data_IF_139231308213
#
_entry.id   IF_139231308213
#
_cell.length_a   1.000
_cell.length_b   1.000
_cell.length_c   1.000
_cell.angle_alpha   90.00
_cell.angle_beta   90.00
_cell.angle_gamma   90.00
#
_symmetry.space_group_name_H-M   'P 1'
#
loop_
_entity.id
_entity.type
_entity.pdbx_description
1 polymer ?
#
# COMPACT_ATOMS: atom_id res chain seq x y z
N UNK A 1 -0.76 -9.02 15.80
CA UNK A 1 -2.18 -9.80 14.74
C UNK A 1 -3.21 -9.67 15.00
N UNK A 2 -4.73 -9.53 14.40
CA UNK A 2 -5.70 -9.28 15.07
C UNK A 2 -6.90 -10.73 15.10
N UNK A 3 -7.38 -11.47 15.56
CA UNK A 3 -8.51 -12.14 15.52
C UNK A 3 -10.00 -11.87 14.47
N UNK A 4 -10.03 -10.69 14.78
CA UNK A 4 -11.41 -10.29 14.19
C UNK A 4 -11.33 -9.01 13.37
N UNK A 5 -12.24 -9.18 11.97
CA UNK A 5 -12.13 -7.90 11.33
C UNK A 5 -12.46 -6.60 11.73
N UNK A 6 -12.25 -5.49 10.89
CA UNK A 6 -11.79 -4.68 11.56
C UNK A 6 -12.54 -3.11 10.09
N UNK A 7 -13.19 -2.29 10.82
CA UNK A 7 -13.64 -1.21 10.23
C UNK A 7 -13.26 -0.26 11.16
N UNK A 8 -13.53 1.12 10.57
CA UNK A 8 -13.97 2.82 11.29
C UNK A 8 -14.72 2.70 11.99
N UNK A 9 -14.65 3.36 13.29
CA UNK A 9 -16.00 3.81 14.20
C UNK A 9 -17.17 4.58 13.50
N UNK A 10 -16.64 5.37 12.51
CA UNK A 10 -17.21 6.40 11.95
C UNK A 10 -17.15 6.53 10.52
N UNK A 11 -17.40 7.79 9.68
CA UNK A 11 -17.19 8.38 8.51
C UNK A 11 -15.73 9.56 8.57
N UNK A 12 -14.68 9.48 7.77
CA UNK A 12 -14.24 10.43 7.92
C UNK A 12 -13.58 10.56 6.59
N UNK A 13 -13.24 12.01 6.25
CA UNK A 13 -13.41 12.79 5.10
C UNK A 13 -11.67 13.46 4.74
N UNK A 14 -11.73 13.79 3.13
CA UNK A 14 -10.47 14.18 2.98
C UNK A 14 -10.55 15.12 1.49
N UNK A 15 -9.91 16.51 1.77
CA UNK A 15 -10.23 17.01 0.84
C UNK A 15 -8.22 17.43 -0.10
N UNK A 16 -7.74 17.22 -1.27
CA UNK A 16 -6.51 17.38 -2.15
C UNK A 16 -7.36 17.54 -3.20
N UNK A 17 -5.44 17.43 -4.04
CA UNK A 17 -5.59 17.24 -5.21
C UNK A 17 -5.03 15.73 -5.34
N UNK A 18 -5.53 15.81 -6.91
CA UNK A 18 -4.94 14.31 -7.49
C UNK A 18 -3.21 14.48 -7.91
N UNK A 19 -2.29 13.99 -7.64
CA UNK A 19 -0.91 13.83 -8.07
C UNK A 19 -0.46 14.29 -9.48
N UNK A 20 -0.83 13.31 -10.31
CA UNK A 20 -0.88 12.95 -11.71
C UNK A 20 -2.08 14.43 -12.65
N UNK A 21 -3.41 14.35 -12.07
CA UNK A 21 -4.55 14.76 -12.39
C UNK A 21 -4.44 16.18 -12.23
N UNK A 22 -4.03 16.52 -11.23
CA UNK A 22 -4.16 18.00 -10.59
C UNK A 22 -5.36 18.75 -9.92
N UNK A 23 -6.23 17.59 -10.51
CA UNK A 23 -7.45 18.32 -10.49
C UNK A 23 -8.45 18.48 -8.73
N UNK A 24 -8.75 19.04 -7.98
CA UNK A 24 -9.52 18.76 -6.54
C UNK A 24 -10.04 17.22 -6.64
N UNK A 25 -9.91 16.44 -5.24
CA UNK A 25 -10.74 15.63 -5.18
C UNK A 25 -11.05 15.40 -3.92
N UNK A 26 -12.35 15.37 -3.08
CA UNK A 26 -12.98 14.82 -2.01
C UNK A 26 -13.24 12.96 -2.06
N UNK A 27 -12.63 12.92 -0.60
CA UNK A 27 -12.43 11.36 -0.76
C UNK A 27 -12.95 10.86 1.12
N UNK A 28 -14.33 10.31 0.84
CA UNK A 28 -14.35 9.89 2.56
C UNK A 28 -14.71 8.65 2.50
N UNK A 29 -13.75 8.05 3.90
CA UNK A 29 -13.80 6.76 3.94
C UNK A 29 -15.03 6.63 5.13
N UNK A 30 -15.85 5.19 4.78
CA UNK A 30 -16.93 5.04 5.33
C UNK A 30 -16.88 3.94 5.68
N UNK A 31 -17.65 3.34 7.09
CA UNK A 31 -17.53 2.26 8.19
C UNK A 31 -18.37 1.12 6.60
N UNK A 32 -18.12 -0.33 6.68
CA UNK A 32 -18.51 -1.42 5.28
C UNK A 32 -18.80 -2.30 6.60
N UNK A 33 -20.14 -2.76 6.22
CA UNK A 33 -20.31 -4.19 6.52
C UNK A 33 -19.07 -5.67 6.65
N UNK A 34 -19.51 -6.14 7.74
CA UNK A 34 -18.46 -7.21 7.19
C UNK A 34 -18.09 -8.11 6.31
N UNK A 35 -17.15 -8.60 5.64
CA UNK A 35 -16.53 -9.42 4.38
C UNK A 35 -16.98 -8.31 3.49
N UNK A 36 -17.29 -7.14 3.47
CA UNK A 36 -17.10 -6.11 2.43
C UNK A 36 -16.02 -6.22 1.40
N UNK A 37 -14.42 -5.74 2.66
CA UNK A 37 -13.65 -5.52 1.60
C UNK A 37 -12.94 -4.22 2.10
N UNK A 38 -12.18 -3.97 1.28
CA UNK A 38 -12.17 -2.26 0.76
C UNK A 38 -12.82 -1.43 -0.71
N UNK A 39 -13.80 -0.87 -0.96
CA UNK A 39 -14.73 -1.16 -2.21
C UNK A 39 -14.02 0.27 -2.40
N UNK A 40 -14.08 1.04 -3.15
CA UNK A 40 -13.83 2.27 -3.92
C UNK A 40 -15.21 2.59 -4.51
N UNK A 41 -15.97 3.85 -4.62
CA UNK A 41 -17.08 4.15 -4.99
C UNK A 41 -16.83 5.51 -5.80
N UNK A 42 -17.03 5.33 -7.00
CA UNK A 42 -17.02 6.60 -7.96
C UNK A 42 -18.09 7.62 -7.78
N UNK A 43 -18.15 8.30 -6.82
CA UNK A 43 -19.71 9.31 -6.81
C UNK A 43 -19.75 10.08 -7.82
N UNK A 44 -19.11 10.39 -8.81
CA UNK A 44 -19.38 11.35 -10.25
C UNK A 44 -19.96 10.35 -11.10
N UNK A 45 -19.88 8.84 -11.04
CA UNK A 45 -20.00 8.10 -12.04
C UNK A 45 -21.43 7.22 -11.07
N UNK A 46 -22.39 8.03 -10.57
CA UNK A 46 -23.62 7.27 -9.85
C UNK A 46 -22.93 6.22 -8.77
N UNK A 47 -21.95 6.54 -8.23
CA UNK A 47 -21.70 5.15 -7.00
C UNK A 47 -21.06 3.92 -7.95
N UNK A 48 -20.46 4.14 -9.31
CA UNK A 48 -19.95 3.01 -9.32
C UNK A 48 -18.87 2.82 -8.66
N UNK A 49 -19.03 0.97 -8.69
CA UNK A 49 -18.14 0.45 -7.37
C UNK A 49 -17.03 -0.64 -8.12
N UNK A 50 -14.91 -0.23 -7.45
CA UNK A 50 -14.50 -0.83 -7.96
C UNK A 50 -13.74 -1.47 -6.36
N UNK A 51 -13.73 -2.52 -6.56
CA UNK A 51 -13.01 -3.33 -5.28
C UNK A 51 -11.67 -3.57 -5.83
N UNK A 52 -11.01 -2.86 -4.17
CA UNK A 52 -9.60 -2.76 -4.76
C UNK A 52 -9.25 -4.38 -4.18
N UNK A 53 -9.18 -4.83 -5.18
CA UNK A 53 -8.63 -6.17 -5.65
C UNK A 53 -7.65 -6.51 -6.75
N UNK A 54 -6.42 -7.50 -6.36
CA UNK A 54 -5.85 -7.62 -7.46
C UNK A 54 -6.16 -7.50 -9.34
N UNK A 55 -7.37 -8.33 -9.33
CA UNK A 55 -8.35 -8.61 -10.40
C UNK A 55 -9.10 -7.33 -11.18
N UNK A 56 -8.69 -6.15 -10.58
CA UNK A 56 -9.00 -4.76 -11.05
C UNK A 56 -7.97 -4.07 -11.32
N UNK A 57 -6.60 -4.42 -10.94
CA UNK A 57 -5.60 -4.03 -11.41
C UNK A 57 -4.95 -3.57 -12.82
N UNK A 58 -4.97 -2.59 -13.13
CA UNK A 58 -4.69 -2.15 -14.92
C UNK A 58 -3.78 -1.58 -15.26
N UNK A 59 -3.04 -0.82 -14.49
CA UNK A 59 -1.94 0.30 -14.65
C UNK A 59 -0.38 -0.01 -13.33
N UNK A 60 0.19 0.14 -13.65
CA UNK A 60 1.28 0.01 -12.75
C UNK A 60 2.69 1.07 -12.96
N UNK A 61 2.44 1.82 -14.21
CA UNK A 61 3.67 2.62 -14.31
C UNK A 61 3.25 4.06 -13.64
N UNK A 62 4.11 4.58 -12.77
CA UNK A 62 4.16 5.51 -11.58
C UNK A 62 3.50 5.76 -10.18
N UNK A 63 2.22 4.55 -10.73
CA UNK A 63 1.13 4.84 -9.71
C UNK A 63 0.22 3.44 -9.70
N UNK A 64 -0.22 2.62 -8.85
CA UNK A 64 -1.16 1.78 -8.77
C UNK A 64 -2.57 2.07 -9.50
N UNK A 65 -3.07 2.01 -10.71
CA UNK A 65 -4.38 2.27 -10.86
C UNK A 65 -5.39 0.65 -11.14
N UNK A 66 -6.35 0.66 -10.52
CA UNK A 66 -7.23 0.01 -10.52
C UNK A 66 -8.67 0.25 -11.64
N UNK A 67 -8.92 -0.83 -12.24
CA UNK A 67 -9.86 -0.54 -13.81
C UNK A 67 -11.21 -1.56 -13.84
N UNK A 68 -12.41 -1.00 -13.24
CA UNK A 68 -14.09 -1.59 -13.70
C UNK A 68 -14.35 -1.42 -14.94
N UNK A 69 -15.04 -2.11 -16.22
CA UNK A 69 -15.88 -1.69 -17.30
C UNK A 69 -15.30 -0.56 -17.75
N UNK A 70 -14.15 -0.10 -17.77
CA UNK A 70 -13.69 1.27 -18.29
C UNK A 70 -13.32 2.13 -17.28
N UNK A 71 -13.80 2.32 -16.03
CA UNK A 71 -13.81 3.18 -15.12
C UNK A 71 -12.24 3.04 -14.27
N UNK A 72 -11.77 4.18 -14.08
CA UNK A 72 -10.65 4.23 -13.35
C UNK A 72 -10.36 4.55 -12.09
N UNK A 73 -9.52 4.07 -11.19
CA UNK A 73 -9.02 4.87 -9.78
C UNK A 73 -7.38 4.61 -9.87
N UNK A 74 -6.80 5.83 -9.84
CA UNK A 74 -5.25 5.86 -9.75
C UNK A 74 -4.74 6.11 -8.27
N UNK A 75 -3.51 5.93 -7.87
CA UNK A 75 -2.58 6.66 -6.58
C UNK A 75 -3.31 6.09 -5.50
N UNK A 76 -3.55 4.79 -5.73
CA UNK A 76 -4.33 3.52 -4.48
C UNK A 76 -3.32 3.77 -3.34
N UNK A 77 -2.26 3.40 -3.41
CA UNK A 77 -1.06 2.62 -3.03
C UNK A 77 -0.28 3.15 -1.50
N UNK A 78 -0.70 4.44 -1.57
CA UNK A 78 -0.15 5.56 -0.23
C UNK A 78 -1.88 5.10 0.80
N UNK A 79 -2.88 5.13 0.67
CA UNK A 79 -4.27 4.74 1.29
C UNK A 79 -4.27 3.35 1.42
N UNK A 80 -4.39 2.56 0.52
CA UNK A 80 -4.29 0.91 0.42
C UNK A 80 -2.95 0.68 1.76
N UNK A 81 -2.24 1.23 1.41
CA UNK A 81 -0.87 0.95 2.60
C UNK A 81 -1.53 0.98 4.41
N UNK A 82 -1.88 2.78 4.18
CA UNK A 82 -2.52 2.82 5.73
C UNK A 82 -3.33 2.25 5.86
N UNK A 83 -4.69 1.65 5.31
CA UNK A 83 -5.39 0.29 5.52
C UNK A 83 -4.88 -0.91 6.04
N UNK A 84 -3.92 -1.31 4.84
CA UNK A 84 -3.48 -2.85 5.08
C UNK A 84 -2.45 -2.60 6.45
N UNK A 85 -1.78 -1.09 6.87
CA UNK A 85 -0.77 -1.08 8.54
C UNK A 85 -2.09 -1.08 9.47
N UNK A 86 -3.04 -0.30 9.37
CA UNK A 86 -3.61 -0.60 10.75
C UNK A 86 -4.54 -1.56 10.60
N UNK A 87 -4.33 -2.82 9.61
CA UNK A 87 -5.47 -3.60 9.78
C UNK A 87 -7.34 -3.36 9.69
N UNK A 88 -7.24 -2.57 8.85
CA UNK A 88 -8.78 -2.24 8.73
C UNK A 88 -9.06 -3.10 7.35
N UNK A 89 -10.44 -3.76 7.53
CA UNK A 89 -10.68 -4.83 6.63
C UNK A 89 -11.80 -4.50 5.70
N UNK A 90 -12.72 -3.56 6.36
CA UNK A 90 -14.12 -3.11 5.85
C UNK A 90 -14.04 -1.66 5.45
N UNK A 91 -14.19 -1.13 4.03
CA UNK A 91 -14.27 0.26 3.91
C UNK A 91 -15.26 0.37 2.69
N UNK A 92 -15.99 1.68 2.56
CA UNK A 92 -16.33 2.12 1.53
C UNK A 92 -15.82 3.39 1.42
N UNK A 93 -14.78 3.53 0.21
CA UNK A 93 -13.80 4.63 -0.03
C UNK A 93 -14.80 5.45 -1.32
N UNK A 94 -15.71 6.34 -1.32
CA UNK A 94 -16.55 7.40 -1.50
C UNK A 94 -15.60 8.75 -2.42
N UNK A 95 -15.24 8.58 -3.57
CA UNK A 95 -14.68 9.37 -4.68
C UNK A 95 -15.04 10.25 -5.51
N UNK A 96 -15.28 11.86 -6.13
CA UNK A 96 -15.82 12.38 -6.74
C UNK A 96 -14.48 12.88 -7.70
N UNK A 97 -13.35 11.78 -7.90
CA UNK A 97 -12.08 11.82 -9.21
C UNK A 97 -12.05 10.25 -9.32
N UNK A 98 -10.86 10.86 -10.66
CA UNK A 98 -10.31 9.39 -11.13
C UNK A 98 -8.83 9.17 -10.16
N UNK A 99 -8.79 9.59 -9.31
CA UNK A 99 -7.29 9.58 -8.30
C UNK A 99 -7.63 10.04 -6.98
N UNK A 100 -6.84 8.85 -6.11
CA UNK A 100 -7.04 9.12 -5.14
C UNK A 100 -6.05 10.39 -4.56
N UNK A 101 -6.58 11.83 -3.43
CA UNK A 101 -5.54 12.67 -3.03
C UNK A 101 -4.39 12.50 -2.22
N UNK A 102 -3.09 13.25 -2.73
CA UNK A 102 -1.65 12.85 -2.79
C UNK A 102 -1.45 13.24 -1.50
N UNK A 103 -2.31 14.06 -0.98
CA UNK A 103 -2.59 14.66 0.60
C UNK A 103 -0.69 15.52 0.30
N UNK A 104 0.05 14.98 1.57
CA UNK A 104 1.55 15.00 2.01
C UNK A 104 2.87 14.20 1.08
N UNK A 105 2.13 13.23 -0.15
CA UNK A 105 3.07 12.52 -0.51
C UNK A 105 3.54 11.28 0.61
N UNK A 106 2.36 10.79 0.98
CA UNK A 106 2.62 9.98 2.52
C UNK A 106 1.49 9.31 3.23
N UNK A 107 1.46 8.40 3.89
CA UNK A 107 0.27 7.76 4.51
C UNK A 107 -0.64 8.52 5.62
N UNK A 108 0.30 9.85 5.96
CA UNK A 108 -0.06 10.75 7.26
C UNK A 108 -0.80 11.31 7.47
N UNK A 109 -1.39 11.71 6.22
CA UNK A 109 -3.13 12.31 6.89
C UNK A 109 -4.12 11.29 6.69
N UNK A 110 -4.06 10.18 6.03
CA UNK A 110 -5.07 8.85 6.28
C UNK A 110 -4.90 8.48 7.42
N UNK A 111 -3.60 7.88 8.32
CA UNK A 111 -3.68 7.30 9.78
C UNK A 111 -3.99 8.77 10.28
N UNK A 112 -3.61 10.01 10.39
CA UNK A 112 -3.79 11.00 11.52
C UNK A 112 -6.03 11.28 11.31
N UNK A 113 -6.64 10.89 10.14
CA UNK A 113 -7.94 11.09 10.09
C UNK A 113 -8.47 9.65 10.72
N UNK A 114 -7.67 8.30 10.35
CA UNK A 114 -8.64 7.28 11.00
C UNK A 114 -7.76 7.25 12.52
N UNK A 115 -7.21 7.45 13.02
CA UNK A 115 -6.66 7.62 14.53
C UNK A 115 -7.97 8.03 15.20
N UNK A 116 -8.21 9.36 14.71
CA UNK A 116 -9.16 10.76 15.45
C UNK A 116 -10.24 10.26 15.14
N UNK A 117 -10.96 9.46 14.36
CA UNK A 117 -12.18 8.85 14.34
C UNK A 117 -12.03 7.23 14.67
N UNK A 118 -11.40 6.86 14.92
CA UNK A 118 -11.26 5.22 15.46
C UNK A 118 -11.33 4.29 15.30
N UNK A 119 -11.29 2.76 15.22
CA UNK A 119 -11.36 2.37 14.63
C UNK A 119 -12.41 0.73 16.01
N UNK A 120 -13.01 0.04 15.25
CA UNK A 120 -13.98 -0.83 15.89
C UNK A 120 -13.53 -1.84 15.22
N UNK A 121 -13.57 -3.00 16.12
CA UNK A 121 -13.57 -4.56 15.68
C UNK A 121 -15.14 -4.94 15.68
N UNK A 122 -15.14 -5.70 14.40
CA UNK A 122 -16.35 -6.40 13.93
C UNK A 122 -16.62 -8.07 14.40
N UNK A 123 -17.07 -8.55 14.03
CA UNK A 123 -17.68 -9.86 14.81
C UNK A 123 -17.18 -11.16 14.02
N UNK A 124 -16.70 -10.70 12.44
CA UNK A 124 -16.27 -11.90 11.70
C UNK A 124 -14.66 -12.18 11.79
N UNK A 125 -14.63 -13.28 11.92
CA UNK A 125 -13.25 -13.77 11.96
C UNK A 125 -12.28 -13.21 11.15
N UNK A 126 -11.19 -12.77 10.98
CA UNK A 126 -10.19 -12.17 10.20
C UNK A 126 -9.50 -13.49 9.72
N UNK A 127 -9.83 -13.44 8.12
CA UNK A 127 -8.59 -14.28 7.26
C UNK A 127 -7.46 -13.82 6.87
N UNK A 128 -6.16 -14.60 7.34
CA UNK A 128 -4.97 -14.87 6.56
C UNK A 128 -4.63 -15.51 5.46
N UNK A 129 -3.73 -15.24 4.80
CA UNK A 129 -2.25 -15.87 4.25
C UNK A 129 -1.42 -16.29 4.84
N UNK A 130 -1.00 -17.49 4.88
CA UNK A 130 -0.26 -18.12 5.62
C UNK A 130 0.48 -18.70 4.81
N UNK A 131 1.76 -18.19 4.49
CA UNK A 131 2.62 -18.67 2.96
C UNK A 131 3.47 -19.92 4.14
N UNK A 132 3.28 -20.74 3.04
CA UNK A 132 3.99 -22.11 3.48
C UNK A 132 5.01 -22.81 2.24
N UNK A 133 5.31 -22.25 1.03
CA UNK A 133 6.16 -22.27 0.20
C UNK A 133 6.85 -20.62 -0.07
N UNK A 134 7.70 -20.78 -0.95
CA UNK A 134 8.72 -19.53 -1.54
C UNK A 134 7.81 -19.05 -2.46
N UNK A 135 7.59 -17.78 -2.84
CA UNK A 135 6.98 -17.20 -4.03
C UNK A 135 7.55 -16.04 -4.39
N UNK A 136 8.15 -15.98 -5.66
CA UNK A 136 9.37 -15.06 -6.02
C UNK A 136 9.35 -14.72 -7.47
N UNK A 137 9.19 -13.26 -8.03
CA UNK A 137 9.41 -13.28 -9.21
C UNK A 137 10.50 -12.72 -9.15
N UNK A 138 11.19 -12.41 -11.00
CA UNK A 138 12.55 -11.46 -10.92
C UNK A 138 12.15 -11.14 -12.23
N UNK A 139 12.64 -9.99 -12.43
CA UNK A 139 13.19 -8.88 -13.84
C UNK A 139 14.27 -8.76 -13.67
N UNK A 140 15.07 -9.12 -14.56
CA UNK A 140 16.47 -8.44 -14.42
C UNK A 140 16.95 -8.86 -13.03
N UNK A 141 17.70 -7.68 -12.52
CA UNK A 141 18.50 -7.04 -11.08
C UNK A 141 17.17 -6.95 -10.01
N UNK A 142 15.71 -7.04 -10.56
CA UNK A 142 14.74 -6.41 -9.81
C UNK A 142 14.20 -7.67 -9.21
N UNK A 143 13.75 -8.08 -8.36
CA UNK A 143 13.13 -9.04 -7.02
C UNK A 143 11.89 -8.59 -6.50
N UNK A 144 11.12 -9.06 -6.39
CA UNK A 144 10.06 -9.27 -5.39
C UNK A 144 9.77 -11.26 -4.80
N UNK A 145 9.18 -10.87 -3.18
CA UNK A 145 9.54 -12.23 -2.97
C UNK A 145 8.52 -12.24 -2.12
N UNK A 146 7.74 -13.70 -1.60
CA UNK A 146 7.15 -13.92 -0.26
C UNK A 146 8.10 -15.31 0.24
N UNK A 147 7.92 -15.21 1.52
CA UNK A 147 8.77 -16.55 2.30
C UNK A 147 7.87 -16.73 3.29
N UNK A 148 7.82 -18.03 4.00
CA UNK A 148 7.28 -18.15 4.74
C UNK A 148 7.95 -17.85 6.43
N UNK A 149 7.06 -17.83 7.16
CA UNK A 149 7.40 -16.97 8.56
C UNK A 149 6.26 -16.66 9.47
N UNK A 150 6.71 -17.22 10.77
CA UNK A 150 6.03 -16.77 11.62
C UNK A 150 5.06 -15.84 12.22
N UNK A 151 5.20 -14.48 12.00
CA UNK A 151 5.06 -13.53 11.85
C UNK A 151 5.30 -12.26 10.96
N UNK A 152 4.48 -11.34 10.07
CA UNK A 152 4.54 -10.48 9.35
C UNK A 152 5.44 -9.71 9.41
N UNK A 153 6.61 -9.74 8.46
CA UNK A 153 7.74 -9.12 8.20
C UNK A 153 8.27 -8.98 7.15
N UNK A 154 8.72 -7.93 6.77
CA UNK A 154 9.40 -7.52 5.50
C UNK A 154 11.29 -7.06 5.45
N UNK A 155 11.53 -7.01 4.16
CA UNK A 155 13.20 -6.73 3.90
C UNK A 155 12.78 -6.05 2.71
N UNK A 156 12.92 -4.60 2.30
CA UNK A 156 13.10 -4.23 1.33
C UNK A 156 14.75 -2.95 1.12
N UNK A 157 14.78 -3.72 -0.43
CA UNK A 157 16.22 -3.06 -0.48
C UNK A 157 16.17 -2.09 -1.80
N UNK A 158 17.24 -1.08 -1.64
CA UNK A 158 17.01 -0.04 -2.99
C UNK A 158 18.18 0.46 -3.58
N UNK A 159 18.48 0.95 -4.67
CA UNK A 159 20.12 1.25 -5.06
C UNK A 159 19.84 1.99 -6.02
N UNK A 160 19.99 3.52 -6.18
CA UNK A 160 20.07 4.28 -7.07
C UNK A 160 21.69 5.11 -7.08
N UNK A 161 21.62 5.29 -8.39
CA UNK A 161 22.73 5.43 -9.13
C UNK A 161 22.97 7.31 -8.96
N UNK A 162 22.57 7.56 -7.00
CA UNK A 162 22.34 8.85 -6.54
C UNK A 162 22.93 9.53 -5.97
N UNK A 163 23.41 10.31 -5.48
CA UNK A 163 24.17 10.48 -4.28
C UNK A 163 23.31 10.80 -2.96
N UNK A 164 22.37 11.26 -2.97
CA UNK A 164 21.76 11.74 -1.95
C UNK A 164 20.59 10.28 -1.31
N UNK A 165 20.77 8.99 -1.97
CA UNK A 165 20.06 7.95 -2.07
C UNK A 165 20.50 7.07 -2.23
N UNK A 166 21.99 6.58 -3.05
CA UNK A 166 22.56 5.37 -2.95
C UNK A 166 21.39 4.15 -2.57
N UNK A 167 22.27 3.07 -2.23
CA UNK A 167 21.72 1.91 -1.05
C UNK A 167 21.33 2.11 -0.04
N UNK A 168 19.96 1.78 0.05
CA UNK A 168 19.42 1.73 1.34
C UNK A 168 18.69 0.47 1.88
N UNK A 169 18.33 0.12 3.03
CA UNK A 169 17.98 -1.31 3.26
C UNK A 169 16.90 -1.20 4.54
N UNK A 170 15.56 -2.18 4.99
CA UNK A 170 15.02 -1.45 6.14
C UNK A 170 14.25 -3.37 6.18
N UNK A 171 14.37 -3.47 7.17
CA UNK A 171 13.79 -4.48 8.02
C UNK A 171 13.02 -4.52 9.25
N UNK A 172 12.13 -5.09 9.08
CA UNK A 172 11.21 -4.66 9.78
C UNK A 172 10.08 -5.90 10.01
N UNK A 173 9.18 -6.15 10.90
CA UNK A 173 8.10 -6.71 11.41
C UNK A 173 6.99 -5.46 11.57
N UNK A 174 6.12 -6.27 10.50
CA UNK A 174 5.15 -5.38 10.03
C UNK A 174 4.01 -5.87 11.32
N UNK A 175 3.81 -4.35 11.95
CA UNK A 175 2.80 -4.84 13.26
C UNK A 175 2.39 -2.77 12.93
N UNK A 176 0.93 -2.90 13.33
CA UNK A 176 0.48 -1.19 13.28
C UNK A 176 0.98 -0.04 13.82
N UNK A 177 1.64 -0.56 14.96
CA UNK A 177 3.24 0.43 15.56
C UNK A 177 4.19 0.98 15.02
N UNK A 178 4.82 0.24 14.28
CA UNK A 178 5.77 -0.21 12.85
C UNK A 178 5.31 0.52 11.84
N UNK A 179 4.37 0.17 11.79
CA UNK A 179 3.95 0.85 10.55
C UNK A 179 3.58 2.55 10.77
N UNK A 180 3.11 2.92 11.57
CA UNK A 180 2.78 3.97 12.28
C UNK A 180 3.60 5.00 12.58
N UNK A 181 4.65 4.64 12.80
CA UNK A 181 6.38 5.13 13.27
C UNK A 181 7.01 5.40 12.65
N UNK A 182 7.44 4.18 11.64
CA UNK A 182 8.60 3.98 11.09
C UNK A 182 8.31 4.03 9.38
N UNK A 183 6.41 3.93 8.67
CA UNK A 183 6.35 3.52 7.75
C UNK A 183 5.87 4.38 6.82
N UNK A 184 4.62 4.87 7.80
CA UNK A 184 3.53 5.59 7.26
C UNK A 184 3.43 7.09 6.76
N UNK A 185 4.70 7.37 7.41
CA UNK A 185 4.74 8.92 7.35
C UNK A 185 5.89 9.06 6.17
N UNK A 186 6.73 8.40 5.45
CA UNK A 186 7.49 8.21 4.78
C UNK A 186 7.04 8.79 3.34
N UNK A 187 7.29 9.95 2.23
CA UNK A 187 6.91 10.63 1.50
C UNK A 187 7.27 9.84 0.43
N UNK A 188 6.21 9.85 -0.54
CA UNK A 188 7.26 10.21 -2.09
C UNK A 188 7.94 10.85 -3.10
N UNK A 189 8.52 10.27 -3.69
CA UNK A 189 10.06 10.68 -4.16
C UNK A 189 9.95 10.68 -5.69
N UNK A 190 10.90 11.43 -6.64
CA UNK A 190 10.88 12.29 -8.11
C UNK A 190 12.32 13.19 -8.21
N UNK A 191 12.45 12.47 -9.35
CA UNK A 191 13.58 13.26 -9.90
C UNK A 191 13.04 14.16 -10.90
N UNK A 192 13.67 15.61 -10.59
CA UNK A 192 13.87 16.84 -11.50
C UNK A 192 14.28 16.59 -13.33
N UNK A 193 14.79 15.66 -13.17
CA UNK A 193 15.02 15.34 -15.15
C UNK A 193 13.85 14.39 -15.46
N UNK A 194 12.65 13.61 -14.44
CA UNK A 194 11.77 13.07 -14.97
C UNK A 194 10.36 13.94 -14.98
N UNK A 195 10.57 15.40 -14.08
CA UNK A 195 9.36 16.11 -14.35
C UNK A 195 8.92 16.58 -15.62
N UNK A 196 10.04 17.03 -16.72
CA UNK A 196 9.34 17.69 -17.91
C UNK A 196 9.09 15.95 -18.73
N UNK A 197 9.68 15.23 -18.53
CA UNK A 197 9.02 13.65 -19.36
C UNK A 197 7.39 13.59 -18.91
N UNK A 198 7.43 13.52 -17.58
CA UNK A 198 5.91 13.14 -16.97
C UNK A 198 5.13 14.42 -17.04
N UNK A 199 5.38 15.52 -16.98
CA UNK A 199 4.51 17.15 -17.24
C UNK A 199 4.24 16.65 -18.88
N UNK A 200 5.06 16.30 -19.74
CA UNK A 200 4.39 16.15 -21.08
C UNK A 200 3.38 14.65 -21.90
N UNK A 201 3.98 13.72 -20.88
CA UNK A 201 2.79 12.94 -20.83
C UNK A 201 1.52 13.14 -20.03
N UNK A 202 1.22 14.33 -19.94
CA UNK A 202 0.15 14.66 -18.86
C UNK A 202 0.02 14.45 -17.29
N UNK A 203 1.12 13.65 -16.87
CA UNK A 203 1.26 13.48 -15.35
C UNK A 203 1.66 14.20 -14.29
N UNK A 204 1.85 14.11 -13.14
CA UNK A 204 2.44 14.92 -12.40
C UNK A 204 1.77 16.54 -12.23
N UNK A 205 0.24 16.89 -12.26
CA UNK A 205 0.13 18.07 -12.67
C UNK A 205 -0.32 19.09 -11.64
N UNK A 206 -0.43 17.75 -10.60
CA UNK A 206 -0.64 18.37 -8.88
C UNK A 206 0.66 18.47 -8.04
N UNK A 207 1.66 17.45 -8.88
CA UNK A 207 2.93 17.32 -7.72
C UNK A 207 3.37 18.79 -7.23
N UNK A 208 4.33 18.78 -6.24
CA UNK A 208 4.97 19.96 -5.93
C UNK A 208 5.89 19.72 -4.65
N UNK A 209 6.66 20.21 -4.14
CA UNK A 209 7.73 20.11 -2.85
C UNK A 209 7.00 19.75 -1.69
N UNK A 210 5.66 20.17 -1.60
CA UNK A 210 4.69 19.93 -0.44
C UNK A 210 4.43 18.36 -0.72
N UNK A 211 4.22 17.62 -1.86
CA UNK A 211 3.73 16.47 -1.37
C UNK A 211 4.84 15.19 -2.22
N UNK A 212 5.92 15.92 -2.23
CA UNK A 212 6.81 14.89 -3.05
C UNK A 212 8.10 14.98 -2.19
N UNK A 213 9.55 14.14 -2.43
CA UNK A 213 10.47 14.74 -2.10
C UNK A 213 11.33 14.81 -3.96
N UNK A 214 12.02 16.21 -3.85
CA UNK A 214 12.29 16.01 -5.13
C UNK A 214 14.06 15.82 -5.40
N UNK A 215 14.87 15.51 -5.89
CA UNK A 215 15.97 15.23 -6.28
C UNK A 215 16.51 15.70 -7.92
N UNK A 216 17.64 16.14 -7.70
CA UNK A 216 18.63 17.11 -8.79
C UNK A 216 19.67 16.79 -8.82
N UNK A 217 20.64 16.64 -9.49
CA UNK A 217 21.96 15.92 -9.68
C UNK A 217 22.83 16.78 -8.65
N UNK A 218 22.59 17.68 -7.62
CA UNK A 218 22.95 17.95 -7.00
C UNK A 218 22.73 17.54 -4.84
N UNK A 219 21.64 17.11 -5.29
CA UNK A 219 21.02 16.42 -4.03
C UNK A 219 19.31 16.84 -4.02
N UNK A 220 18.71 16.76 -3.08
CA UNK A 220 17.67 17.11 -2.25
C UNK A 220 17.24 18.13 -2.16
N UNK A 221 15.96 19.17 -3.06
CA UNK A 221 15.93 20.20 -3.40
C UNK A 221 14.57 20.14 -2.09
N UNK A 222 14.12 19.51 -1.58
CA UNK A 222 13.25 19.77 -0.35
C UNK A 222 14.35 19.91 0.69
N UNK A 223 12.88 20.96 1.57
CA UNK A 223 13.56 20.80 3.38
C UNK A 223 14.14 19.50 3.65
N UNK A 224 14.62 19.31 5.12
CA UNK A 224 14.96 17.86 6.05
C UNK A 224 14.17 16.62 5.40
N UNK A 225 14.78 15.68 5.26
CA UNK A 225 14.00 14.48 5.55
C UNK A 225 13.33 13.87 6.52
N UNK A 226 12.09 12.84 6.73
CA UNK A 226 11.62 12.64 7.96
C UNK A 226 12.47 11.88 8.61
N UNK A 227 13.23 10.88 7.38
CA UNK A 227 14.29 9.51 8.12
C UNK A 227 15.77 9.75 7.31
N UNK A 228 16.46 9.05 7.92
CA UNK A 228 17.43 9.68 7.02
C UNK A 228 17.56 8.35 5.91
N UNK A 229 16.80 7.49 6.14
CA UNK A 229 16.54 6.68 4.69
C UNK A 229 14.70 6.31 4.35
N UNK A 230 14.06 7.78 4.03
CA UNK A 230 13.04 7.85 3.75
C UNK A 230 12.52 7.19 2.53
N UNK A 231 13.61 7.29 1.93
CA UNK A 231 13.18 6.42 0.51
C UNK A 231 13.02 5.22 0.46
N UNK A 232 13.78 4.22 1.16
CA UNK A 232 13.17 2.58 1.42
C UNK A 232 12.08 2.64 1.95
N UNK A 233 11.53 3.33 3.31
CA UNK A 233 10.82 3.40 3.85
C UNK A 233 9.37 3.65 3.30
N UNK A 234 9.46 4.63 1.90
CA UNK A 234 8.52 4.67 0.97
C UNK A 234 8.26 3.75 0.31
N UNK A 235 9.21 3.15 -0.33
CA UNK A 235 9.16 1.73 -1.12
C UNK A 235 8.53 0.86 -0.21
N UNK A 236 8.54 0.82 0.99
CA UNK A 236 7.87 -0.30 1.66
C UNK A 236 6.60 0.08 1.73
N UNK A 237 6.48 0.99 1.75
CA UNK A 237 5.07 2.03 2.12
C UNK A 237 3.93 1.73 0.65
N UNK A 238 4.89 1.86 -0.50
CA UNK A 238 4.06 1.31 -1.72
C UNK A 238 3.86 -0.03 -1.90
N UNK A 239 5.17 -1.04 -1.54
CA UNK A 239 4.65 -3.09 -1.80
C UNK A 239 3.48 -3.22 -0.27
N UNK A 240 3.75 -2.14 0.35
CA UNK A 240 2.49 -3.20 1.37
C UNK A 240 1.23 -2.34 0.43
N UNK A 241 1.02 -1.17 0.01
CA UNK A 241 -0.17 -0.75 -0.54
C UNK A 241 -0.73 -1.99 -1.71
N UNK A 242 0.54 -2.44 -2.70
CA UNK A 242 0.10 -3.44 -3.64
C UNK A 242 -0.12 -4.71 -3.79
N UNK A 243 0.58 -4.86 -2.00
CA UNK A 243 0.11 -6.09 -1.81
C UNK A 243 -1.14 -6.37 -1.10
N UNK A 244 -1.49 -5.65 -0.83
CA UNK A 244 -2.85 -5.52 0.32
C UNK A 244 -3.85 -5.85 -0.89
N UNK A 245 -3.91 -5.53 -2.20
CA UNK A 245 -4.54 -5.95 -3.68
C UNK A 245 -4.86 -7.38 -3.31
N UNK A 246 -4.17 -8.26 -2.94
CA UNK A 246 -4.08 -9.80 -2.71
C UNK A 246 -6.06 -9.92 -1.84
N UNK A 247 -6.11 -9.06 -1.09
CA UNK A 247 -7.55 -8.86 -0.27
C UNK A 247 -7.30 -10.20 1.02
N UNK A 248 -6.03 -10.48 1.26
CA UNK A 248 -5.81 -10.96 2.53
C UNK A 248 -4.30 -10.33 3.12
N UNK A 249 -4.79 -10.31 4.78
CA UNK A 249 -2.98 -10.02 5.05
C UNK A 249 -2.19 -11.23 4.76
N UNK A 250 -1.00 -11.04 5.26
CA UNK A 250 -0.23 -11.99 5.03
C UNK A 250 0.96 -12.62 6.13
N UNK A 251 0.93 -13.47 6.66
CA UNK A 251 1.67 -14.39 7.47
C UNK A 251 2.98 -14.47 6.47
N UNK A 252 3.91 -14.22 6.75
CA UNK A 252 5.02 -14.78 6.17
C UNK A 252 6.27 -13.55 5.87
N UNK A 253 7.72 -13.69 5.35
CA UNK A 253 8.66 -12.68 4.72
C UNK A 253 8.29 -11.98 3.75
N UNK A 254 8.08 -10.61 3.66
CA UNK A 254 7.82 -10.30 2.12
C UNK A 254 9.29 -9.60 1.98
N UNK A 255 9.99 -9.85 1.13
CA UNK A 255 11.09 -9.77 0.38
C UNK A 255 10.79 -8.60 -0.95
N UNK A 256 11.70 -7.44 -0.89
CA UNK A 256 11.87 -6.75 -2.16
C UNK A 256 13.25 -6.30 -2.32
N UNK A 257 13.92 -6.16 -3.68
CA UNK A 257 14.91 -5.71 -3.88
C UNK A 257 14.78 -4.95 -5.33
N UNK A 258 15.01 -3.24 -5.19
CA UNK A 258 15.13 -2.83 -6.42
C UNK A 258 14.18 -2.64 -7.15
N UNK A 259 12.68 -3.16 -6.71
CA UNK A 259 11.67 -3.39 -6.55
C UNK A 259 10.75 -2.22 -7.47
N UNK A 260 9.58 -2.33 -7.62
CA UNK A 260 8.60 -1.17 -7.71
C UNK A 260 7.11 -1.81 -8.23
N UNK A 261 6.50 -0.87 -8.34
CA UNK A 261 4.88 -1.30 -8.50
C UNK A 261 4.80 -2.60 -9.53
N UNK A 262 5.29 -2.46 -10.62
CA UNK A 262 5.05 -3.50 -11.73
C UNK A 262 5.79 -5.43 -11.15
N UNK A 263 6.83 -5.08 -10.74
CA UNK A 263 7.22 -6.14 -9.51
C UNK A 263 6.58 -6.63 -8.48
N UNK A 264 5.62 -5.43 -7.69
CA UNK A 264 4.98 -6.14 -6.82
C UNK A 264 3.68 -6.25 -7.44
N UNK A 265 2.91 -6.12 -8.49
CA UNK A 265 1.60 -6.56 -8.97
C UNK A 265 2.09 -7.97 -9.68
N UNK A 266 3.38 -8.15 -10.42
CA UNK A 266 3.48 -9.05 -10.63
C UNK A 266 3.78 -10.53 -9.48
N UNK A 267 4.29 -9.55 -8.53
CA UNK A 267 4.22 -10.84 -7.11
C UNK A 267 2.89 -11.42 -6.08
N UNK A 268 2.03 -10.01 -6.59
CA UNK A 268 0.88 -10.02 -6.29
C UNK A 268 0.17 -11.27 -6.52
N UNK A 269 -0.04 -11.05 -8.16
CA UNK A 269 -0.25 -11.90 -9.28
C UNK A 269 0.07 -13.29 -9.00
N UNK A 270 1.43 -13.40 -8.79
CA UNK A 270 1.78 -15.08 -8.60
C UNK A 270 1.26 -15.59 -7.12
N UNK A 271 0.98 -14.87 -6.21
CA UNK A 271 0.78 -15.13 -4.89
C UNK A 271 -0.64 -15.59 -5.22
N UNK A 272 -1.57 -14.84 -5.88
CA UNK A 272 -3.25 -15.11 -5.86
C UNK A 272 -3.58 -16.42 -7.23
N UNK A 273 -2.54 -16.92 -7.99
CA UNK A 273 -2.68 -17.93 -8.82
C UNK A 273 -2.08 -19.07 -7.72
N UNK A 274 -1.53 -18.99 -6.82
CA UNK A 274 -0.46 -19.70 -5.90
C UNK A 274 -1.49 -20.16 -5.05
N UNK A 275 -2.70 -19.57 -4.54
CA UNK A 275 -3.17 -19.65 -2.87
C UNK A 275 -3.89 -21.12 -2.48
N UNK A 276 -3.71 -22.03 -3.67
CA UNK A 276 -4.45 -23.08 -3.58
C UNK A 276 -3.44 -23.57 -2.68
N UNK A 277 -2.12 -23.40 -3.10
CA UNK A 277 -0.71 -23.99 -2.29
C UNK A 277 -0.44 -23.76 -1.06
N UNK A 278 -0.98 -22.21 -0.77
CA UNK A 278 -1.17 -21.69 0.56
C UNK A 278 -1.97 -21.94 1.20
N UNK A 279 -2.22 -21.73 2.76
CA UNK A 279 -3.23 -21.60 3.64
C UNK A 279 -3.37 -20.53 4.02
N UNK A 280 -4.92 -20.45 3.53
CA UNK A 280 -6.21 -19.13 4.64
C UNK A 280 -6.61 -20.22 5.41
N UNK A 281 -5.94 -19.14 7.11
CA UNK A 281 -6.38 -19.11 8.03
C UNK A 281 -6.69 -18.49 8.70
N UNK A 282 -7.53 -18.80 9.77
CA UNK A 282 -7.64 -17.72 11.19
C UNK A 282 -6.70 -18.07 12.38
N UNK A 283 -6.43 -16.65 13.12
CA UNK A 283 -5.70 -16.63 14.16
C UNK A 283 -5.50 -18.29 15.32
N UNK A 284 -6.78 -18.44 15.51
CA UNK A 284 -6.90 -19.56 16.66
C UNK A 284 -6.55 -20.70 16.39
N UNK A 285 -6.46 -21.07 14.93
CA UNK A 285 -6.05 -22.25 13.81
C UNK A 285 -4.52 -22.15 13.79
N UNK A 286 -4.41 -20.80 13.74
CA UNK A 286 -2.77 -20.66 13.40
C UNK A 286 -2.10 -21.28 14.63
N UNK A 287 -2.15 -20.57 15.74
CA UNK A 287 -1.58 -20.70 17.35
C UNK A 287 -1.72 -22.43 17.53
N UNK A 288 -2.86 -22.48 16.90
CA UNK A 288 -2.63 -23.55 17.97
C UNK A 288 -1.85 -24.78 16.93
N UNK A 289 -1.52 -24.60 15.64
CA UNK A 289 -0.61 -25.45 14.68
C UNK A 289 0.49 -25.13 15.14
N UNK A 290 1.00 -23.76 15.78
CA UNK A 290 2.21 -23.71 16.05
C UNK A 290 2.80 -23.65 17.31
N UNK A 291 1.62 -23.86 18.25
CA UNK A 291 1.79 -24.83 19.47
C UNK A 291 1.97 -26.13 19.26
N UNK A 292 1.64 -27.06 18.32
CA UNK A 292 1.91 -28.40 18.05
C UNK A 292 3.67 -28.55 17.29
N UNK A 293 3.93 -27.44 16.89
CA UNK A 293 5.18 -27.72 16.04
C UNK A 293 6.55 -27.29 17.14
N UNK A 294 6.15 -26.59 18.41
CA UNK A 294 7.26 -26.50 19.29
C UNK A 294 6.88 -27.43 20.02
N UNK A 295 5.73 -28.47 20.57
CA UNK A 295 5.81 -29.47 21.40
C UNK A 295 6.61 -30.66 20.36
N UNK A 296 6.81 -31.07 19.72
CA UNK A 296 7.38 -32.30 18.83
C UNK A 296 8.78 -31.68 18.47
#
# INVERSE_FOLDING_TARGET
>A
MFQYQRTLNDAVEFDGIGLHTGYPVHLQLTPAPENTGIVFRRTDLKNFEIEATRAHVARVSYATTLMKKGVMISTVEHLLSTLYGFGIDNLFLDLNSMEVPIMDGSGKAFMDGIENCGIRQQNALRAYLLIQEPIEVRHGDKVAGVYPASVPTATYIIDFEHGAIGRQQIDMELTPECYRTEIGTARTFGFVSDVEYLKKCGLIRGGSLENAIVLDDSGIVNRELRFPDEFVRHKLLDLLGDISLIGHPIIGHLYAEKAGHAIHAALADRIARGIGKQRICMLPEFESALAVQKAG
#
